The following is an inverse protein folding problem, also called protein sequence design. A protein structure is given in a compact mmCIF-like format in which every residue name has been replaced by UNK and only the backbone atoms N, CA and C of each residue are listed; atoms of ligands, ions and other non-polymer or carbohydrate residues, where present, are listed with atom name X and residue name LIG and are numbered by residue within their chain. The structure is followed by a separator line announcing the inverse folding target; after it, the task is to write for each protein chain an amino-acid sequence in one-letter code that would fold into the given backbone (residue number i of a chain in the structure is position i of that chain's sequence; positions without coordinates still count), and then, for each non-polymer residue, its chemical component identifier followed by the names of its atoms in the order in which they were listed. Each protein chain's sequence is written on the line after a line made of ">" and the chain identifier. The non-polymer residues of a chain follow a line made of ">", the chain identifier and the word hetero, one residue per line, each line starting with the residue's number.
data_IF_783144579593
#
_entry.id   IF_783144579593
#
_cell.length_a   1.000
_cell.length_b   1.000
_cell.length_c   1.000
_cell.angle_alpha   90.00
_cell.angle_beta   90.00
_cell.angle_gamma   90.00
#
_symmetry.space_group_name_H-M   'P 1'
#
loop_
_entity.id
_entity.type
_entity.pdbx_description
1 polymer ?
#
# COMPACT_ATOMS: atom_id res chain seq x y z
N UNK A 1 -4.58 -54.76 32.02
CA UNK A 1 -3.34 -54.48 32.94
C UNK A 1 -2.16 -54.77 32.02
N UNK A 2 -1.70 -53.62 31.62
CA UNK A 2 -0.19 -53.43 31.40
C UNK A 2 -0.29 -51.59 31.43
N UNK A 3 1.18 -51.47 32.29
CA UNK A 3 1.94 -50.56 32.98
C UNK A 3 2.14 -49.27 32.21
N UNK A 4 2.02 -48.10 32.52
CA UNK A 4 2.20 -47.00 31.56
C UNK A 4 3.42 -46.94 32.41
N UNK A 5 4.72 -46.03 31.38
CA UNK A 5 5.94 -46.14 31.69
C UNK A 5 6.00 -44.34 32.15
N UNK A 6 6.25 -43.67 32.84
CA UNK A 6 6.03 -42.72 32.85
C UNK A 6 8.18 -42.33 32.81
N UNK A 7 8.66 -41.54 32.01
CA UNK A 7 9.91 -41.11 31.55
C UNK A 7 10.31 -39.47 31.62
N UNK A 8 10.52 -39.06 32.78
CA UNK A 8 10.26 -37.65 33.34
C UNK A 8 11.89 -37.01 32.31
N UNK A 9 11.18 -36.03 31.89
CA UNK A 9 12.03 -34.85 31.02
C UNK A 9 12.56 -34.40 32.01
N UNK A 10 14.21 -33.74 31.91
CA UNK A 10 14.89 -33.52 32.67
C UNK A 10 14.79 -31.81 32.07
N UNK A 11 14.71 -30.73 33.24
CA UNK A 11 14.77 -29.12 32.87
C UNK A 11 16.14 -28.97 32.72
N UNK A 12 16.35 -28.21 31.96
CA UNK A 12 17.83 -27.34 31.68
C UNK A 12 18.38 -26.01 32.65
N UNK A 13 19.44 -26.23 33.57
CA UNK A 13 20.17 -25.24 34.42
C UNK A 13 20.40 -23.94 34.20
N UNK A 14 20.23 -22.73 34.76
CA UNK A 14 20.64 -20.90 34.18
C UNK A 14 22.06 -21.32 33.93
N UNK A 15 22.27 -20.69 32.97
CA UNK A 15 23.79 -20.05 32.15
C UNK A 15 23.96 -18.80 33.23
N UNK A 16 25.20 -18.91 34.02
CA UNK A 16 25.52 -17.85 34.65
C UNK A 16 26.01 -16.77 33.64
N UNK A 17 25.97 -15.29 33.71
CA UNK A 17 26.56 -14.49 33.38
C UNK A 17 28.36 -14.25 33.63
N UNK A 18 28.91 -14.19 32.59
CA UNK A 18 30.46 -13.40 33.17
C UNK A 18 30.78 -12.46 32.46
N UNK A 19 30.67 -11.41 33.37
CA UNK A 19 31.27 -10.25 33.74
C UNK A 19 32.73 -10.26 33.24
N UNK A 20 33.37 -9.76 32.30
CA UNK A 20 34.85 -9.32 31.87
C UNK A 20 35.12 -7.58 31.87
N UNK A 21 35.66 -7.23 32.96
CA UNK A 21 36.32 -5.72 32.97
C UNK A 21 37.56 -5.59 32.11
N UNK A 22 37.68 -4.83 31.29
CA UNK A 22 38.83 -4.40 30.55
C UNK A 22 39.19 -2.95 30.97
N UNK A 23 40.49 -3.03 31.37
CA UNK A 23 40.75 -1.82 31.67
C UNK A 23 40.93 -0.46 30.19
N UNK A 24 41.14 0.85 31.08
CA UNK A 24 41.46 2.18 30.52
C UNK A 24 42.69 1.62 29.80
N UNK A 25 42.88 2.79 28.25
CA UNK A 25 43.85 3.83 28.40
C UNK A 25 43.93 4.14 27.08
N UNK A 26 43.35 4.95 26.40
CA UNK A 26 44.24 5.77 25.63
C UNK A 26 43.55 7.26 24.81
N UNK A 27 43.97 8.43 25.46
CA UNK A 27 43.12 9.67 24.49
C UNK A 27 43.59 9.88 23.45
N UNK A 28 43.19 10.03 22.18
CA UNK A 28 43.04 11.05 20.90
C UNK A 28 42.18 11.70 20.73
N UNK A 29 42.66 12.85 20.86
CA UNK A 29 41.70 13.95 20.23
C UNK A 29 41.46 14.40 18.71
N UNK A 30 40.53 13.77 18.38
CA UNK A 30 40.24 14.44 16.94
C UNK A 30 39.03 14.97 17.26
N UNK A 31 38.98 16.09 16.49
CA UNK A 31 37.94 16.91 15.99
C UNK A 31 36.22 16.51 16.09
N UNK A 32 35.24 17.30 16.48
CA UNK A 32 34.10 17.35 16.29
C UNK A 32 33.65 17.10 14.58
N UNK A 33 33.08 16.30 14.24
CA UNK A 33 32.45 16.79 13.22
C UNK A 33 30.80 17.43 13.47
N UNK A 34 30.76 18.74 12.94
CA UNK A 34 29.60 19.68 13.17
C UNK A 34 28.20 18.67 12.85
N UNK A 35 27.30 18.30 13.67
CA UNK A 35 26.03 18.02 13.69
C UNK A 35 25.34 19.07 13.07
N UNK A 36 24.81 18.54 11.75
CA UNK A 36 23.90 18.81 10.57
C UNK A 36 22.35 18.75 11.17
N UNK A 37 22.09 19.46 11.83
CA UNK A 37 20.81 19.12 12.60
C UNK A 37 20.01 19.63 11.06
N UNK A 38 19.62 18.48 10.18
CA UNK A 38 18.69 18.64 9.65
C UNK A 38 17.16 18.86 10.22
N UNK A 39 17.28 20.13 11.34
CA UNK A 39 15.76 20.67 11.23
C UNK A 39 14.85 20.72 9.91
N UNK A 40 14.24 19.77 9.61
CA UNK A 40 12.57 20.10 8.52
C UNK A 40 11.82 20.48 9.14
N UNK A 41 11.94 21.51 9.02
CA UNK A 41 10.91 22.96 9.63
C UNK A 41 9.51 22.20 9.29
N UNK A 42 8.50 22.20 10.16
CA UNK A 42 6.78 21.87 10.13
C UNK A 42 7.23 23.02 8.99
N UNK A 43 5.84 22.39 8.14
CA UNK A 43 5.35 23.52 7.00
C UNK A 43 3.93 24.33 7.72
N UNK A 44 4.79 25.16 8.56
CA UNK A 44 3.56 26.68 9.20
C UNK A 44 2.75 26.61 7.64
N UNK A 45 1.20 26.35 8.57
CA UNK A 45 0.23 26.20 7.63
C UNK A 45 -0.80 26.92 7.63
N UNK A 46 -1.02 28.45 6.85
CA UNK A 46 -1.88 29.45 6.75
C UNK A 46 -3.33 28.03 6.10
N UNK A 47 -4.56 28.05 6.47
CA UNK A 47 -5.53 27.13 6.35
C UNK A 47 -5.04 25.96 5.33
N UNK A 48 -4.65 24.83 5.81
CA UNK A 48 -4.56 23.77 5.10
C UNK A 48 -5.68 23.30 4.44
N UNK A 49 -5.88 22.36 3.51
CA UNK A 49 -6.97 21.67 2.45
C UNK A 49 -7.19 20.60 3.58
N UNK A 50 -8.11 20.24 3.43
CA UNK A 50 -8.22 18.33 4.48
C UNK A 50 -7.67 17.60 4.00
N UNK A 51 -7.00 17.42 2.90
CA UNK A 51 -6.08 16.93 1.74
C UNK A 51 -4.67 17.06 2.39
N UNK A 52 -4.24 17.86 2.87
CA UNK A 52 -3.18 18.34 3.48
C UNK A 52 -3.21 17.86 4.97
N UNK A 53 -3.98 17.71 5.87
CA UNK A 53 -4.12 17.66 6.92
C UNK A 53 -4.27 15.95 6.80
N UNK A 54 -5.04 15.25 5.88
CA UNK A 54 -5.12 13.62 5.73
C UNK A 54 -3.25 13.59 5.54
N UNK A 55 -2.92 14.04 4.81
CA UNK A 55 -1.26 13.71 4.26
C UNK A 55 -0.60 14.14 5.84
N UNK A 56 -0.97 14.97 6.45
CA UNK A 56 0.04 15.30 7.71
C UNK A 56 -0.73 14.32 9.32
N UNK A 57 -1.77 13.69 9.41
CA UNK A 57 -2.30 12.84 10.23
C UNK A 57 -1.76 11.48 9.42
N UNK A 58 -1.12 10.87 8.38
CA UNK A 58 -0.63 9.74 7.64
C UNK A 58 1.08 9.67 7.77
N UNK A 59 1.62 11.01 8.00
CA UNK A 59 3.07 11.09 8.07
C UNK A 59 3.70 10.33 8.80
N UNK A 60 4.40 9.51 8.50
CA UNK A 60 5.46 8.30 9.33
C UNK A 60 4.47 7.34 10.11
N UNK A 61 3.09 7.46 9.90
CA UNK A 61 2.41 6.36 10.60
C UNK A 61 2.63 5.09 10.78
N UNK A 62 3.45 4.33 10.17
CA UNK A 62 4.28 3.40 10.01
C UNK A 62 5.16 3.34 10.74
N UNK A 63 6.08 3.86 11.28
CA UNK A 63 7.47 4.17 11.86
C UNK A 63 7.01 3.59 13.45
N UNK A 64 7.67 2.69 14.20
CA UNK A 64 7.97 2.26 15.64
C UNK A 64 7.25 3.43 16.46
N UNK A 65 8.27 4.87 15.94
CA UNK A 65 7.97 6.07 16.76
C UNK A 65 7.71 7.06 16.17
N UNK A 66 6.55 7.28 15.68
CA UNK A 66 5.60 8.33 14.46
C UNK A 66 6.19 9.41 15.31
N UNK A 67 6.44 10.65 14.29
CA UNK A 67 6.41 12.09 14.89
C UNK A 67 4.92 12.76 15.57
N UNK A 68 5.19 13.06 16.40
CA UNK A 68 4.03 14.32 17.46
C UNK A 68 3.13 14.46 16.16
N UNK A 69 1.74 14.12 16.36
CA UNK A 69 0.84 14.79 15.65
C UNK A 69 0.06 15.95 16.17
N UNK A 70 0.80 17.75 15.14
CA UNK A 70 -0.19 18.92 15.72
C UNK A 70 -1.48 18.95 14.70
N UNK A 71 -2.15 18.98 15.19
CA UNK A 71 -3.77 18.84 14.68
C UNK A 71 -4.41 19.26 15.79
N UNK A 72 -5.25 20.42 15.69
CA UNK A 72 -6.79 20.46 16.59
C UNK A 72 -7.52 19.86 16.95
N UNK A 73 -8.30 19.49 18.00
CA UNK A 73 -9.40 18.85 18.13
C UNK A 73 -10.16 19.45 16.58
N UNK A 74 -10.55 20.12 16.35
CA UNK A 74 -11.62 20.33 15.41
C UNK A 74 -10.74 20.06 13.92
N UNK A 75 -9.55 20.36 13.43
CA UNK A 75 -9.01 19.83 12.34
C UNK A 75 -9.45 18.64 12.31
N UNK A 76 -8.85 17.39 13.68
CA UNK A 76 -8.72 16.24 13.61
C UNK A 76 -10.92 15.90 13.50
N UNK A 77 -11.81 16.37 14.04
CA UNK A 77 -12.67 15.90 13.41
C UNK A 77 -13.36 16.23 12.43
N UNK A 78 -12.89 17.25 11.41
CA UNK A 78 -12.78 17.48 10.41
C UNK A 78 -12.92 16.59 9.22
N UNK A 79 -11.50 15.37 9.77
CA UNK A 79 -10.84 14.75 8.67
C UNK A 79 -11.47 13.25 8.74
N UNK A 80 -11.53 12.67 10.07
CA UNK A 80 -11.85 11.55 10.63
C UNK A 80 -12.56 10.92 9.96
N UNK A 81 -13.87 11.43 8.89
CA UNK A 81 -14.79 10.49 8.13
C UNK A 81 -14.14 10.48 6.95
N UNK A 82 -13.02 10.96 6.37
CA UNK A 82 -12.09 10.90 5.29
C UNK A 82 -11.33 9.77 5.64
N UNK A 83 -10.42 9.79 6.72
CA UNK A 83 -9.63 8.74 7.05
C UNK A 83 -10.32 7.66 7.34
N UNK A 84 -11.80 7.18 7.82
CA UNK A 84 -12.32 6.04 8.06
C UNK A 84 -13.02 5.86 6.80
N UNK A 85 -13.76 6.79 5.52
CA UNK A 85 -13.77 6.00 4.04
C UNK A 85 -12.97 5.78 3.79
N UNK A 86 -11.76 6.49 3.59
CA UNK A 86 -10.32 5.84 2.91
C UNK A 86 -9.70 4.83 3.07
N UNK A 87 -10.05 3.56 4.87
CA UNK A 87 -9.63 2.97 5.41
C UNK A 87 -7.96 2.98 5.71
N UNK A 88 -8.10 4.32 6.17
CA UNK A 88 -6.61 4.68 6.69
C UNK A 88 -6.98 5.17 8.53
N UNK A 89 -8.21 5.09 8.63
CA UNK A 89 -8.40 5.33 10.27
C UNK A 89 -7.87 4.49 11.31
N UNK A 90 -7.23 3.36 11.36
CA UNK A 90 -6.22 2.53 12.15
C UNK A 90 -5.20 3.27 12.09
N UNK A 91 -4.50 4.08 11.21
CA UNK A 91 -3.09 4.13 10.74
C UNK A 91 -3.55 5.53 11.75
N UNK A 92 -4.73 6.45 11.35
CA UNK A 92 -4.37 7.71 12.06
C UNK A 92 -4.84 7.52 13.53
N UNK A 93 -5.47 6.36 14.17
CA UNK A 93 -5.49 5.84 15.66
C UNK A 93 -4.45 5.67 16.19
N UNK A 94 -3.31 4.75 15.41
CA UNK A 94 -2.13 4.63 15.53
C UNK A 94 -1.00 6.11 16.11
N UNK A 95 -1.57 7.72 15.20
CA UNK A 95 -0.68 8.43 15.71
C UNK A 95 -1.39 8.95 16.65
N UNK A 96 -2.89 9.05 17.28
CA UNK A 96 -3.29 9.81 18.37
C UNK A 96 -3.48 9.22 19.87
N UNK A 97 -3.43 7.58 19.47
CA UNK A 97 -3.91 7.32 20.95
C UNK A 97 -2.79 7.34 21.99
N UNK A 98 -2.16 8.31 21.94
CA UNK A 98 -1.24 8.34 23.22
C UNK A 98 -1.23 9.94 23.46
N UNK A 99 -2.12 10.55 22.78
CA UNK A 99 -2.57 11.85 22.69
C UNK A 99 -4.11 12.33 23.53
N UNK A 100 -3.99 13.40 23.87
CA UNK A 100 -5.63 14.03 24.07
C UNK A 100 -6.74 13.58 23.05
N UNK A 101 -5.76 13.46 21.73
CA UNK A 101 -7.14 13.52 20.95
C UNK A 101 -7.69 11.83 20.89
N UNK A 102 -7.02 11.32 21.27
CA UNK A 102 -7.52 9.45 22.22
C UNK A 102 -9.07 9.73 22.34
N UNK A 103 -9.12 10.58 23.31
CA UNK A 103 -10.23 10.99 24.18
C UNK A 103 -11.40 11.52 23.69
N UNK A 104 -11.41 12.11 22.51
CA UNK A 104 -12.32 12.70 21.56
C UNK A 104 -13.28 11.56 20.86
N UNK A 105 -14.29 11.94 20.67
CA UNK A 105 -15.07 11.16 19.80
C UNK A 105 -14.85 10.67 18.36
N UNK A 106 -13.81 11.47 18.03
CA UNK A 106 -13.14 11.05 16.65
C UNK A 106 -11.74 10.27 17.05
N UNK A 107 -11.32 9.84 18.20
CA UNK A 107 -10.45 9.55 18.97
C UNK A 107 -11.28 7.49 19.05
N UNK A 108 -12.26 7.37 19.28
CA UNK A 108 -12.84 6.63 19.80
C UNK A 108 -13.42 5.65 18.35
N UNK A 109 -14.00 6.78 17.23
CA UNK A 109 -14.60 6.60 16.35
C UNK A 109 -13.08 5.22 15.20
N UNK A 110 -11.89 6.37 15.62
CA UNK A 110 -10.70 5.58 14.82
C UNK A 110 -10.33 4.35 15.76
N UNK A 111 -10.45 4.04 17.04
CA UNK A 111 -10.13 2.90 17.63
C UNK A 111 -11.00 2.03 17.57
N UNK A 112 -12.01 2.46 17.49
CA UNK A 112 -13.09 1.09 16.54
C UNK A 112 -12.79 0.61 14.91
N UNK A 113 -12.59 1.42 14.34
CA UNK A 113 -11.90 0.74 12.95
C UNK A 113 -10.75 0.07 13.40
N UNK A 114 -9.68 0.61 14.17
CA UNK A 114 -8.70 -0.06 14.53
C UNK A 114 -9.00 -2.12 14.79
N UNK A 115 -9.68 -1.36 15.34
CA UNK A 115 -10.37 -3.19 16.13
C UNK A 115 -10.96 -4.10 15.42
N UNK A 116 -12.02 -3.35 14.88
CA UNK A 116 -12.66 -3.98 13.69
C UNK A 116 -11.65 -4.93 12.59
N UNK A 117 -10.61 -3.77 11.83
CA UNK A 117 -10.01 -4.00 11.21
C UNK A 117 -8.61 -5.46 11.44
N UNK A 118 -8.34 -5.20 12.93
CA UNK A 118 -7.71 -6.50 13.31
C UNK A 118 -8.22 -7.71 13.96
N UNK A 119 -9.21 -7.46 13.55
CA UNK A 119 -10.37 -9.02 13.93
C UNK A 119 -10.60 -9.28 12.13
N UNK A 120 -11.11 -8.44 10.99
CA UNK A 120 -11.07 -8.86 10.06
C UNK A 120 -9.71 -9.22 9.46
N UNK A 121 -7.99 -9.32 9.65
CA UNK A 121 -7.11 -9.59 9.75
C UNK A 121 -6.80 -11.10 10.11
N UNK A 122 -7.36 -11.17 11.24
CA UNK A 122 -7.01 -12.39 11.69
C UNK A 122 -7.60 -13.62 11.05
N UNK A 123 -9.14 -13.01 10.69
CA UNK A 123 -10.16 -14.14 9.82
C UNK A 123 -9.52 -13.82 8.56
N UNK A 124 -9.18 -12.62 7.92
CA UNK A 124 -7.97 -13.47 6.14
C UNK A 124 -7.35 -14.31 6.56
N UNK A 125 -6.26 -14.15 7.67
CA UNK A 125 -4.82 -15.05 7.92
C UNK A 125 -5.31 -16.61 8.15
N UNK A 126 -6.90 -16.41 8.50
CA UNK A 126 -7.43 -17.86 8.54
C UNK A 126 -7.52 -18.58 6.70
N UNK A 127 -8.19 -17.64 6.48
CA UNK A 127 -8.42 -17.83 4.99
C UNK A 127 -7.67 -18.15 4.12
N UNK A 128 -6.41 -17.68 4.17
CA UNK A 128 -4.96 -17.31 3.77
C UNK A 128 -4.12 -18.79 3.61
N UNK A 129 -4.37 -19.17 4.99
CA UNK A 129 -3.83 -21.13 5.02
C UNK A 129 -5.17 -21.31 4.75
N UNK A 130 -6.18 -21.54 4.80
CA UNK A 130 -7.41 -22.94 4.27
C UNK A 130 -7.42 -22.66 2.43
N UNK A 131 -7.16 -21.52 2.06
CA UNK A 131 -6.60 -21.12 0.38
C UNK A 131 -5.40 -22.25 0.06
N UNK A 132 -4.27 -21.79 0.63
CA UNK A 132 -2.94 -22.50 0.66
C UNK A 132 -3.25 -23.81 0.20
N UNK A 133 -4.09 -24.76 1.56
CA UNK A 133 -3.86 -26.12 2.08
C UNK A 133 -4.93 -26.12 0.66
N UNK A 134 -5.56 -25.94 -0.34
CA UNK A 134 -6.70 -25.83 -0.81
C UNK A 134 -6.15 -26.14 -1.99
N UNK A 135 -5.05 -25.34 -2.96
CA UNK A 135 -4.62 -24.95 -3.77
C UNK A 135 -3.54 -25.71 -4.50
N UNK A 136 -2.69 -26.29 -2.81
CA UNK A 136 -1.62 -26.77 -2.67
C UNK A 136 -1.92 -28.31 -2.85
N UNK A 137 -3.35 -28.73 -2.49
CA UNK A 137 -3.79 -29.90 -2.64
C UNK A 137 -3.90 -30.65 -4.10
N UNK A 138 -4.35 -29.52 -4.80
CA UNK A 138 -4.26 -29.67 -6.52
C UNK A 138 -3.02 -29.02 -7.48
N UNK A 139 -2.01 -29.18 -6.58
CA UNK A 139 -0.75 -29.41 -7.10
C UNK A 139 -0.51 -27.74 -7.84
N UNK A 140 -1.20 -26.69 -6.57
CA UNK A 140 -0.94 -25.61 -7.35
C UNK A 140 -0.20 -24.64 -6.16
N UNK A 141 1.38 -23.82 -6.71
CA UNK A 141 1.77 -22.84 -5.46
C UNK A 141 1.38 -21.69 -5.83
N UNK A 142 0.73 -21.24 -5.11
CA UNK A 142 0.07 -19.86 -5.51
C UNK A 142 1.22 -18.46 -4.87
N UNK A 143 1.10 -17.75 -5.60
CA UNK A 143 1.98 -16.33 -5.05
C UNK A 143 0.63 -15.40 -4.38
N UNK A 144 0.96 -14.75 -3.24
CA UNK A 144 0.22 -13.92 -2.62
C UNK A 144 0.13 -12.32 -2.73
N UNK A 145 -0.26 -11.89 -3.44
CA UNK A 145 -0.21 -10.53 -4.06
C UNK A 145 -0.62 -9.48 -3.32
N UNK A 146 -0.11 -8.12 -2.76
CA UNK A 146 -1.07 -6.86 -2.48
C UNK A 146 -1.40 -7.20 -0.68
N UNK A 147 -2.33 -7.04 -0.63
CA UNK A 147 -3.38 -7.21 1.06
C UNK A 147 -2.27 -7.82 2.28
N UNK A 148 -2.52 -8.67 1.96
CA UNK A 148 -1.71 -9.18 3.33
C UNK A 148 -0.10 -9.19 3.14
N UNK A 149 0.58 -9.79 2.04
CA UNK A 149 1.63 -9.42 1.65
C UNK A 149 2.22 -8.38 2.01
N UNK A 150 1.63 -7.11 2.11
CA UNK A 150 2.41 -6.19 2.38
C UNK A 150 2.03 -5.79 3.97
N UNK A 151 0.80 -5.99 4.20
CA UNK A 151 0.07 -5.42 5.69
C UNK A 151 0.66 -6.13 6.63
N UNK A 152 1.46 -7.76 6.54
CA UNK A 152 2.64 -8.22 7.34
C UNK A 152 3.90 -7.11 7.89
N UNK A 153 3.98 -6.07 7.25
CA UNK A 153 5.36 -5.24 7.54
C UNK A 153 4.95 -4.09 8.05
N UNK A 154 3.62 -4.29 8.06
CA UNK A 154 3.41 -3.18 9.36
C UNK A 154 3.65 -3.43 11.01
N UNK A 155 3.96 -2.36 11.70
CA UNK A 155 4.34 -2.82 12.81
C UNK A 155 2.69 -3.84 14.09
N UNK A 156 1.79 -3.59 13.48
CA UNK A 156 0.73 -3.97 14.39
C UNK A 156 -0.30 -4.55 12.79
N UNK A 157 -1.12 -6.15 13.85
CA UNK A 157 -2.06 -6.48 12.79
C UNK A 157 -3.21 -5.55 12.64
N UNK A 158 -3.60 -5.51 11.76
CA UNK A 158 -5.18 -4.49 11.63
C UNK A 158 -4.49 -2.40 11.44
N UNK A 159 -3.53 -2.09 11.06
CA UNK A 159 -2.98 -1.47 10.83
C UNK A 159 -3.73 -1.06 9.25
N UNK A 160 -3.34 -1.95 8.25
CA UNK A 160 -3.38 -1.79 6.97
C UNK A 160 -5.13 -2.82 6.55
N UNK A 161 -5.85 -2.39 6.62
CA UNK A 161 -7.35 -3.01 5.67
C UNK A 161 -7.10 -3.81 4.71
N UNK A 162 -7.31 -5.04 4.28
CA UNK A 162 -7.70 -5.28 2.94
C UNK A 162 -8.94 -6.50 3.08
N UNK A 163 -9.46 -6.21 1.83
CA UNK A 163 -10.56 -7.28 1.60
C UNK A 163 -10.72 -8.52 1.05
N UNK A 164 -10.10 -8.65 -0.18
CA UNK A 164 -9.82 -9.67 -1.20
C UNK A 164 -8.56 -9.94 -1.08
N UNK A 165 -8.39 -11.18 -1.65
CA UNK A 165 -6.92 -12.10 -1.14
C UNK A 165 -6.34 -12.27 -2.60
N UNK A 166 -5.76 -11.70 -3.09
CA UNK A 166 -5.27 -11.24 -4.68
C UNK A 166 -3.95 -12.49 -4.65
N UNK A 167 -4.74 -13.42 -5.07
CA UNK A 167 -3.73 -15.03 -5.50
C UNK A 167 -3.18 -15.13 -6.90
N UNK A 168 -2.02 -15.11 -7.30
CA UNK A 168 -1.36 -15.38 -8.68
C UNK A 168 -0.56 -16.40 -8.48
N UNK A 169 -1.28 -17.34 -9.90
CA UNK A 169 -0.63 -18.63 -10.25
C UNK A 169 -0.55 -18.60 -11.66
N UNK A 170 0.76 -19.60 -11.66
CA UNK A 170 0.78 -19.62 -13.03
C UNK A 170 -0.19 -19.67 -14.50
N UNK A 171 0.07 -18.93 -15.29
CA UNK A 171 -0.77 -19.10 -16.50
C UNK A 171 -1.47 -20.53 -16.95
N UNK A 172 -0.14 -22.17 -16.71
CA UNK A 172 -0.92 -23.04 -17.36
C UNK A 172 -1.76 -23.94 -15.97
N UNK A 173 -1.37 -23.02 -14.71
CA UNK A 173 -1.94 -23.86 -13.31
C UNK A 173 -3.53 -23.39 -12.94
N UNK A 174 -3.87 -22.11 -13.96
CA UNK A 174 -5.23 -21.38 -13.51
C UNK A 174 -6.20 -22.10 -13.77
N UNK A 175 -6.58 -23.11 -14.58
CA UNK A 175 -7.29 -24.08 -14.98
C UNK A 175 -8.05 -24.85 -13.80
N UNK A 176 -6.73 -25.31 -13.03
CA UNK A 176 -6.77 -26.58 -11.65
C UNK A 176 -7.16 -25.54 -10.31
N UNK A 177 -6.55 -24.24 -10.42
CA UNK A 177 -6.80 -23.07 -9.33
C UNK A 177 -8.13 -22.70 -9.02
N UNK A 178 -8.76 -22.42 -10.36
CA UNK A 178 -10.36 -21.75 -10.48
C UNK A 178 -11.16 -23.11 -9.94
N UNK A 179 -10.89 -24.75 -10.54
CA UNK A 179 -11.66 -25.34 -10.26
C UNK A 179 -11.82 -25.75 -8.76
N UNK A 180 -10.59 -25.86 -8.06
CA UNK A 180 -10.17 -26.34 -6.86
C UNK A 180 -10.64 -25.48 -6.05
N UNK A 181 -10.66 -23.85 -6.17
CA UNK A 181 -11.11 -22.94 -5.21
C UNK A 181 -12.93 -23.16 -5.85
N UNK A 182 -13.25 -23.14 -6.65
CA UNK A 182 -15.17 -23.30 -7.17
C UNK A 182 -15.71 -24.71 -6.51
N UNK A 183 -14.90 -26.19 -6.11
CA UNK A 183 -15.38 -26.71 -5.16
C UNK A 183 -15.49 -26.58 -3.69
N UNK A 184 -14.55 -25.51 -3.38
CA UNK A 184 -14.84 -25.19 -1.87
C UNK A 184 -15.63 -24.34 -1.99
N UNK A 185 -16.59 -23.79 -2.40
CA UNK A 185 -17.75 -22.59 -2.56
C UNK A 185 -17.19 -20.96 -2.18
N UNK A 186 -17.98 -20.57 -1.69
CA UNK A 186 -17.74 -18.85 -1.33
C UNK A 186 -17.24 -18.53 -0.32
N UNK A 187 -16.56 -19.24 0.59
CA UNK A 187 -16.54 -19.04 1.87
C UNK A 187 -15.36 -18.32 1.96
N UNK A 188 -14.65 -18.10 1.01
CA UNK A 188 -12.84 -17.29 1.43
C UNK A 188 -13.68 -15.96 -0.18
N UNK A 189 -13.28 -14.54 0.25
CA UNK A 189 -12.85 -13.52 -0.89
C UNK A 189 -11.58 -13.87 -1.52
N UNK A 190 -11.66 -14.60 -2.50
CA UNK A 190 -10.13 -15.02 -3.20
C UNK A 190 -10.36 -13.90 -4.57
N UNK A 191 -9.52 -13.36 -4.92
CA UNK A 191 -9.22 -12.64 -6.64
C UNK A 191 -7.99 -13.53 -7.02
N UNK A 192 -8.37 -14.55 -8.16
CA UNK A 192 -7.49 -15.98 -8.95
C UNK A 192 -7.19 -14.84 -9.85
N UNK A 193 -5.92 -14.85 -10.06
CA UNK A 193 -5.11 -13.68 -11.08
C UNK A 193 -4.12 -15.00 -11.68
N UNK A 194 -4.54 -14.89 -13.17
CA UNK A 194 -3.61 -15.64 -14.12
C UNK A 194 -2.32 -14.96 -14.25
N UNK A 195 -1.03 -15.25 -13.96
CA UNK A 195 -0.03 -14.14 -13.82
C UNK A 195 -0.61 -12.81 -13.36
N UNK A 196 0.60 -11.77 -13.45
CA UNK A 196 0.22 -10.96 -12.98
C UNK A 196 0.81 -9.71 -13.90
N UNK A 197 -0.75 -8.79 -14.76
CA UNK A 197 -0.79 -8.06 -15.89
C UNK A 197 0.63 -7.19 -15.42
N UNK A 198 0.26 -6.40 -14.34
CA UNK A 198 0.96 -5.18 -13.82
C UNK A 198 3.11 -5.47 -13.84
N UNK A 199 3.47 -6.94 -14.06
CA UNK A 199 4.64 -7.47 -13.82
C UNK A 199 5.16 -8.49 -15.19
N UNK A 200 3.98 -8.29 -16.14
CA UNK A 200 4.05 -8.78 -17.78
C UNK A 200 5.35 -8.55 -18.17
N UNK A 201 6.29 -7.86 -17.79
CA UNK A 201 7.15 -7.71 -17.95
C UNK A 201 8.74 -8.50 -17.90
N UNK A 202 8.20 -9.68 -17.04
CA UNK A 202 8.97 -11.13 -17.03
C UNK A 202 8.11 -12.23 -16.95
N UNK A 203 8.81 -12.78 -17.80
CA UNK A 203 7.60 -14.50 -17.20
C UNK A 203 8.06 -14.62 -16.02
N UNK A 204 6.38 -15.41 -16.01
CA UNK A 204 5.90 -16.03 -14.48
C UNK A 204 7.30 -17.25 -14.36
N UNK A 205 8.25 -17.80 -14.69
CA UNK A 205 8.98 -18.37 -13.87
C UNK A 205 9.93 -17.63 -13.39
N UNK A 206 10.98 -16.85 -13.76
CA UNK A 206 11.34 -15.67 -13.23
C UNK A 206 10.83 -15.35 -12.17
N UNK A 207 9.46 -14.43 -12.32
CA UNK A 207 8.73 -14.16 -11.05
C UNK A 207 8.68 -15.17 -9.56
N UNK A 208 8.62 -16.29 -9.97
CA UNK A 208 8.27 -17.03 -9.27
C UNK A 208 9.68 -18.19 -8.24
N UNK A 209 10.59 -17.88 -9.36
CA UNK A 209 11.96 -18.34 -8.60
C UNK A 209 12.04 -17.11 -7.53
N UNK A 210 12.19 -15.99 -7.89
CA UNK A 210 12.72 -14.61 -6.80
C UNK A 210 11.76 -14.70 -5.94
N UNK A 211 10.10 -14.89 -6.06
CA UNK A 211 9.44 -15.14 -4.75
C UNK A 211 9.65 -15.68 -3.67
N UNK A 212 9.44 -14.97 -2.69
CA UNK A 212 9.68 -15.70 -1.06
C UNK A 212 8.95 -16.29 -0.35
N UNK A 213 9.26 -17.43 0.44
CA UNK A 213 8.58 -18.45 0.95
C UNK A 213 8.60 -17.44 3.00
N UNK A 214 7.23 -16.44 3.21
CA UNK A 214 7.15 -16.04 4.58
C UNK A 214 6.46 -16.34 5.59
N UNK A 215 6.70 -16.91 6.83
CA UNK A 215 5.77 -17.36 7.99
C UNK A 215 4.41 -16.85 8.08
N UNK A 216 3.46 -17.48 8.13
CA UNK A 216 2.28 -17.15 8.55
C UNK A 216 1.89 -18.24 9.69
N UNK A 217 1.93 -17.83 10.93
CA UNK A 217 2.40 -19.24 11.91
C UNK A 217 2.83 -20.11 11.94
N UNK A 218 1.96 -21.16 11.53
CA UNK A 218 2.31 -22.99 11.15
C UNK A 218 2.71 -23.00 9.42
N UNK A 219 2.29 -22.25 8.98
CA UNK A 219 2.09 -22.17 7.26
C UNK A 219 3.29 -21.12 6.73
N UNK A 220 3.60 -21.77 5.40
CA UNK A 220 4.33 -20.44 4.23
C UNK A 220 3.98 -20.11 3.36
N UNK A 221 3.81 -18.76 3.29
CA UNK A 221 2.75 -18.10 2.22
C UNK A 221 4.35 -17.71 1.44
N UNK A 222 3.72 -17.75 -0.18
CA UNK A 222 4.85 -17.50 -1.15
C UNK A 222 4.50 -16.15 -1.74
N UNK A 223 5.10 -15.05 -1.39
CA UNK A 223 5.18 -13.38 -1.39
C UNK A 223 5.62 -12.88 -2.84
N UNK A 224 5.73 -12.16 -3.50
CA UNK A 224 6.87 -11.21 -5.01
C UNK A 224 8.34 -10.82 -4.04
N UNK A 225 9.57 -11.20 -4.58
CA UNK A 225 10.36 -9.95 -4.07
C UNK A 225 9.91 -8.74 -3.74
N UNK A 226 10.88 -8.41 -3.15
CA UNK A 226 10.33 -6.81 -2.68
C UNK A 226 10.55 -5.55 -3.43
N UNK A 227 11.71 -6.14 -4.68
CA UNK A 227 11.41 -4.99 -6.07
C UNK A 227 10.44 -5.30 -6.85
N UNK A 228 9.93 -6.48 -6.92
CA UNK A 228 8.55 -6.86 -7.54
C UNK A 228 7.53 -6.71 -6.88
N UNK A 229 7.53 -6.20 -5.77
CA UNK A 229 6.26 -6.06 -4.80
C UNK A 229 6.03 -4.41 -4.67
N UNK A 230 7.72 -3.85 -4.59
CA UNK A 230 7.34 -2.28 -4.86
C UNK A 230 6.79 -1.74 -5.64
N UNK A 231 7.02 -2.55 -7.34
CA UNK A 231 7.01 -1.92 -8.32
C UNK A 231 5.67 -2.51 -8.56
N UNK A 232 4.48 -3.39 -8.12
CA UNK A 232 3.29 -3.85 -8.19
C UNK A 232 2.38 -2.44 -7.67
N UNK A 233 3.43 -2.53 -6.16
CA UNK A 233 2.32 -1.10 -5.27
C UNK A 233 2.10 0.55 -6.17
N UNK A 234 3.29 0.63 -6.84
CA UNK A 234 3.45 1.82 -7.72
C UNK A 234 2.44 1.60 -8.56
N UNK A 235 2.33 0.82 -9.22
CA UNK A 235 1.38 0.72 -10.30
C UNK A 235 0.40 0.38 -9.88
N UNK A 236 -0.11 -0.24 -8.88
CA UNK A 236 -1.34 -0.50 -8.65
C UNK A 236 -1.81 1.03 -8.00
N UNK A 237 -1.07 1.97 -7.08
CA UNK A 237 -1.51 3.00 -6.86
C UNK A 237 -1.84 3.84 -7.74
N UNK A 238 -1.10 4.00 -8.88
CA UNK A 238 -1.14 4.71 -10.12
C UNK A 238 -2.51 4.99 -10.90
N UNK A 239 -2.57 3.16 -10.91
CA UNK A 239 -3.46 2.82 -11.76
C UNK A 239 -5.01 3.05 -11.05
N UNK A 240 -5.09 3.32 -9.71
CA UNK A 240 -6.74 3.76 -8.85
C UNK A 240 -6.19 5.01 -8.84
N UNK A 241 -5.39 5.97 -9.26
CA UNK A 241 -5.22 7.62 -9.18
C UNK A 241 -4.95 8.39 -8.21
N UNK A 242 -4.26 7.47 -7.48
CA UNK A 242 -3.90 7.83 -6.05
C UNK A 242 -4.82 8.22 -5.16
N UNK A 243 -6.08 7.44 -5.06
CA UNK A 243 -7.07 8.49 -4.73
C UNK A 243 -7.38 7.47 -3.08
N UNK A 244 -6.62 6.79 -2.84
CA UNK A 244 -6.22 5.83 -1.46
C UNK A 244 -5.17 6.20 -0.64
N UNK A 245 -5.41 7.12 0.40
CA UNK A 245 -3.69 7.54 1.22
C UNK A 245 -2.86 6.09 1.52
N UNK A 246 -3.92 5.35 1.99
CA UNK A 246 -3.13 4.10 2.19
C UNK A 246 -2.06 3.36 1.51
N UNK A 247 -2.29 3.52 -0.27
CA UNK A 247 -1.59 2.69 -1.05
C UNK A 247 -0.10 3.86 -1.16
N UNK A 248 -0.61 5.12 -0.52
CA UNK A 248 0.99 5.38 -0.95
C UNK A 248 1.91 5.14 0.65
N UNK A 249 1.11 5.09 1.53
CA UNK A 249 1.58 4.65 2.96
C UNK A 249 2.08 2.78 3.05
N UNK A 250 1.66 2.12 2.03
CA UNK A 250 2.29 1.02 1.32
C UNK A 250 3.20 0.79 0.82
N UNK A 251 3.23 2.03 0.09
CA UNK A 251 4.52 2.15 -0.58
C UNK A 251 5.49 2.82 0.39
N UNK A 252 5.79 3.50 1.07
CA UNK A 252 6.50 3.94 1.94
C UNK A 252 7.34 2.66 3.11
N UNK A 253 6.29 1.83 3.53
CA UNK A 253 6.12 0.77 4.33
C UNK A 253 7.69 -0.20 3.67
N UNK A 254 6.80 -0.45 2.23
CA UNK A 254 7.17 -1.10 1.31
C UNK A 254 8.97 -0.58 1.04
N UNK A 255 9.18 0.93 0.93
CA UNK A 255 10.63 1.54 0.57
C UNK A 255 11.61 1.58 1.85
N UNK A 256 11.03 1.89 3.37
CA UNK A 256 11.74 1.75 4.59
C UNK A 256 12.17 0.31 4.92
N UNK A 257 11.22 -0.31 4.31
CA UNK A 257 11.51 -1.72 4.74
C UNK A 257 12.32 -2.81 4.11
N UNK A 258 12.72 -2.06 2.80
CA UNK A 258 13.51 -2.93 2.24
C UNK A 258 14.96 -3.20 2.68
N UNK A 259 15.48 -4.42 2.12
CA UNK A 259 17.07 -5.25 3.03
C UNK A 259 18.17 -4.61 2.15
N UNK A 260 19.33 -4.09 2.52
CA UNK A 260 20.13 -4.08 1.55
C UNK A 260 21.00 -4.37 0.47
N UNK A 261 20.29 -5.67 0.11
CA UNK A 261 20.36 -6.19 -1.11
C UNK A 261 19.02 -5.97 -2.05
N UNK A 262 18.33 -4.76 -1.98
CA UNK A 262 17.83 -4.12 -3.24
C UNK A 262 18.01 -3.87 -4.05
N UNK A 263 17.62 -4.64 -5.06
CA UNK A 263 18.24 -4.11 -6.44
C UNK A 263 17.34 -3.12 -7.63
N UNK A 264 17.51 -2.15 -7.23
CA UNK A 264 16.74 -0.66 -7.83
C UNK A 264 16.71 -1.45 -9.49
N UNK A 265 17.77 -1.90 -10.04
CA UNK A 265 17.66 -1.78 -11.76
C UNK A 265 16.45 -2.83 -11.70
N UNK A 266 16.22 -4.19 -10.91
CA UNK A 266 15.05 -5.22 -10.98
C UNK A 266 14.02 -3.98 -11.23
N UNK A 267 13.87 -3.42 -9.83
CA UNK A 267 12.74 -2.64 -9.45
C UNK A 267 12.16 -1.92 -10.67
N UNK A 268 13.12 -1.02 -10.90
CA UNK A 268 13.01 -0.05 -12.56
C UNK A 268 12.34 -0.75 -13.70
N UNK A 269 13.82 -1.58 -13.68
CA UNK A 269 12.99 -2.25 -15.21
C UNK A 269 13.59 -1.91 -16.12
N UNK A 270 13.41 -2.14 -17.03
CA UNK A 270 14.41 -1.03 -18.55
C UNK A 270 13.10 -0.13 -19.21
N UNK A 271 12.06 -0.41 -19.34
CA UNK A 271 11.08 0.54 -19.80
C UNK A 271 11.41 2.09 -19.42
N UNK A 272 11.77 3.31 -19.78
CA UNK A 272 11.80 4.37 -18.92
C UNK A 272 10.35 4.88 -18.76
N UNK A 273 9.34 4.40 -19.12
CA UNK A 273 8.15 5.54 -18.75
C UNK A 273 7.94 4.99 -17.17
N UNK A 274 7.73 3.03 -17.26
CA UNK A 274 7.07 2.79 -16.11
C UNK A 274 8.17 2.72 -14.66
N UNK A 275 9.61 2.78 -14.98
CA UNK A 275 10.42 3.15 -14.14
C UNK A 275 10.19 5.16 -13.74
N UNK A 276 9.93 5.96 -14.38
CA UNK A 276 8.92 7.12 -14.04
C UNK A 276 8.69 7.25 -13.41
N UNK A 277 7.15 6.39 -13.24
CA UNK A 277 5.83 6.18 -12.94
C UNK A 277 6.66 5.46 -11.40
N UNK A 278 7.53 4.78 -11.35
CA UNK A 278 7.57 4.02 -9.87
C UNK A 278 8.49 5.31 -9.02
N UNK A 279 9.63 6.31 -9.61
CA UNK A 279 10.18 6.86 -9.32
C UNK A 279 9.01 8.00 -8.82
N UNK A 280 8.06 8.82 -9.52
CA UNK A 280 7.08 9.36 -8.90
C UNK A 280 6.49 9.39 -7.76
N UNK A 281 5.91 7.72 -7.63
CA UNK A 281 4.84 7.21 -6.58
C UNK A 281 5.83 7.29 -5.19
N UNK A 282 7.41 7.19 -5.70
CA UNK A 282 8.57 6.82 -4.23
C UNK A 282 8.39 8.52 -4.03
N UNK A 283 8.61 9.30 -4.97
CA UNK A 283 8.54 11.13 -4.46
C UNK A 283 7.11 11.54 -4.33
N UNK A 284 6.37 10.91 -4.27
CA UNK A 284 4.52 11.62 -3.71
C UNK A 284 5.01 10.90 -2.23
N UNK A 285 5.69 9.35 -2.04
CA UNK A 285 5.34 8.99 -0.31
C UNK A 285 6.28 9.53 0.21
N UNK A 286 7.55 10.12 -0.56
CA UNK A 286 8.39 11.53 0.30
C UNK A 286 8.10 12.90 0.46
N UNK A 287 7.19 13.27 -0.38
CA UNK A 287 7.16 14.77 -0.15
C UNK A 287 5.66 15.04 0.89
N UNK A 288 4.92 13.95 0.80
CA UNK A 288 3.16 13.45 1.44
C UNK A 288 3.61 12.90 2.13
N UNK A 289 4.00 12.08 2.94
CA UNK A 289 3.75 11.34 4.12
C UNK A 289 5.45 11.26 4.47
N UNK A 290 6.75 12.08 3.61
CA UNK A 290 8.22 11.85 4.91
C UNK A 290 8.77 10.60 4.53
N UNK A 291 8.61 9.36 3.60
CA UNK A 291 9.13 8.54 3.90
C UNK A 291 10.72 8.61 3.54
N UNK A 292 11.60 7.98 3.90
CA UNK A 292 12.86 7.90 3.37
C UNK A 292 13.09 7.57 2.34
N UNK A 293 14.09 8.28 1.60
CA UNK A 293 14.72 8.22 0.30
C UNK A 293 16.04 8.27 0.26
N UNK A 294 16.86 8.81 1.49
CA UNK A 294 18.76 8.62 1.24
C UNK A 294 19.32 7.76 0.48
N UNK A 295 18.80 6.14 0.89
CA UNK A 295 19.58 5.64 0.15
C UNK A 295 19.19 5.24 -1.33
N UNK A 296 18.19 5.66 -2.10
CA UNK A 296 17.34 5.52 -3.43
C UNK A 296 19.11 6.06 -4.55
N UNK A 297 18.99 5.13 -5.64
CA UNK A 297 20.09 5.86 -6.43
C UNK A 297 19.63 6.66 -7.35
N UNK A 298 18.34 7.39 -7.38
CA UNK A 298 18.23 8.39 -8.07
C UNK A 298 17.90 9.52 -7.42
N UNK A 299 18.19 11.28 -7.73
CA UNK A 299 17.66 12.08 -7.11
C UNK A 299 16.25 12.96 -7.38
N UNK A 300 15.54 12.93 -6.36
CA UNK A 300 14.49 13.93 -6.33
C UNK A 300 14.76 15.23 -6.11
N UNK A 301 15.76 15.48 -6.87
CA UNK A 301 16.35 17.08 -7.03
C UNK A 301 15.20 18.17 -7.23
N UNK A 302 14.08 17.70 -7.67
CA UNK A 302 12.63 18.31 -8.30
C UNK A 302 12.10 17.60 -7.51
N UNK A 303 10.86 19.08 -6.52
CA UNK A 303 9.79 18.79 -6.00
C UNK A 303 8.78 18.06 -6.98
N UNK A 304 8.25 16.83 -6.96
CA UNK A 304 7.11 16.72 -8.06
C UNK A 304 6.24 17.51 -8.71
N UNK A 305 5.81 17.56 -9.90
CA UNK A 305 4.91 18.67 -10.64
C UNK A 305 3.34 18.92 -9.90
N UNK A 306 3.79 20.26 -9.31
CA UNK A 306 2.19 20.79 -8.67
C UNK A 306 1.03 20.31 -9.03
N UNK A 307 1.16 20.01 -10.25
CA UNK A 307 -0.46 19.21 -10.81
C UNK A 307 -0.92 18.05 -10.13
N UNK A 308 0.36 16.92 -10.27
CA UNK A 308 -0.22 15.45 -9.65
C UNK A 308 -0.20 15.64 -7.81
N UNK A 309 0.67 16.53 -6.89
CA UNK A 309 0.00 16.72 -5.50
C UNK A 309 -0.81 17.52 -5.34
N UNK A 310 -1.11 18.51 -6.35
CA UNK A 310 -2.81 19.07 -5.82
C UNK A 310 -3.80 17.70 -6.45
N UNK A 311 -3.73 17.05 -7.05
CA UNK A 311 -4.59 16.11 -7.66
C UNK A 311 -4.73 14.92 -6.52
N UNK A 312 -4.02 14.78 -5.37
CA UNK A 312 -3.95 13.50 -4.68
C UNK A 312 -4.21 13.86 -3.57
N UNK A 313 -3.76 15.78 -3.19
CA UNK A 313 -4.27 16.15 -2.12
C UNK A 313 -6.21 16.87 -2.35
N UNK A 314 -6.40 17.10 -3.24
CA UNK A 314 -7.75 17.40 -3.55
C UNK A 314 -8.62 15.94 -3.45
N UNK A 315 -7.97 14.75 -4.21
CA UNK A 315 -8.60 13.33 -3.50
C UNK A 315 -8.72 13.57 -2.49
N UNK A 316 -7.77 13.52 -1.83
CA UNK A 316 -7.91 12.90 -0.11
C UNK A 316 -8.31 13.97 0.89
N UNK A 317 -8.90 14.95 0.48
CA UNK A 317 -9.44 16.11 0.86
C UNK A 317 -10.96 15.79 0.59
N UNK A 318 -11.48 14.94 -0.35
CA UNK A 318 -12.89 14.82 -0.67
C UNK A 318 -13.62 13.25 -0.30
N UNK A 319 -14.62 13.08 0.11
CA UNK A 319 -15.59 11.84 0.31
C UNK A 319 -15.26 10.76 -1.01
N UNK A 320 -14.66 9.74 -0.49
CA UNK A 320 -14.91 8.96 -1.04
C UNK A 320 -16.17 8.01 -1.56
N UNK A 321 -16.98 8.61 -1.06
CA UNK A 321 -18.26 8.13 -1.73
C UNK A 321 -18.60 8.78 -3.12
N UNK A 322 -18.02 9.97 -3.60
CA UNK A 322 -17.90 10.44 -4.29
C UNK A 322 -17.19 9.84 -5.99
N UNK A 323 -15.67 9.08 -5.64
CA UNK A 323 -15.43 8.35 -6.92
C UNK A 323 -16.07 7.16 -6.83
N UNK A 324 -16.86 6.39 -6.19
CA UNK A 324 -17.39 5.54 -6.33
C UNK A 324 -19.06 5.17 -6.81
N UNK A 325 -20.01 6.58 -7.33
CA UNK A 325 -21.13 6.97 -7.59
C UNK A 325 -20.95 5.85 -9.13
N UNK A 326 -21.77 4.72 -9.23
CA UNK A 326 -21.91 4.11 -10.32
C UNK A 326 -22.92 4.74 -11.04
N UNK A 327 -22.33 5.87 -12.28
CA UNK A 327 -23.05 6.55 -12.99
C UNK A 327 -23.98 5.82 -13.77
N UNK A 328 -25.20 5.58 -13.48
CA UNK A 328 -26.32 4.72 -14.38
C UNK A 328 -25.65 5.06 -15.84
N UNK A 329 -25.49 3.63 -16.71
CA UNK A 329 -25.17 3.65 -17.77
C UNK A 329 -25.88 4.86 -19.13
N UNK A 330 -24.63 5.35 -19.80
CA UNK A 330 -24.72 7.26 -20.35
C UNK A 330 -26.34 6.65 -21.32
N UNK A 331 -27.02 5.44 -21.93
CA UNK A 331 -28.02 4.91 -22.35
C UNK A 331 -29.17 6.08 -21.77
N UNK A 332 -29.22 6.09 -20.76
CA UNK A 332 -30.24 6.49 -19.58
C UNK A 332 -30.14 7.90 -19.84
N UNK A 333 -29.24 8.93 -19.72
CA UNK A 333 -29.15 10.41 -20.26
C UNK A 333 -29.28 10.39 -21.62
N UNK A 334 -29.87 9.54 -22.69
CA UNK A 334 -29.91 10.24 -24.03
C UNK A 334 -30.89 11.10 -24.44
N UNK A 335 -31.81 11.39 -23.57
CA UNK A 335 -32.72 12.43 -23.67
C UNK A 335 -32.58 13.40 -22.57
N UNK A 336 -31.96 13.80 -21.97
CA UNK A 336 -31.83 14.23 -20.89
C UNK A 336 -30.10 15.16 -21.08
N UNK A 337 -29.82 16.57 -21.55
CA UNK A 337 -28.80 17.13 -22.07
C UNK A 337 -28.24 17.39 -20.99
N UNK A 338 -28.70 17.96 -19.77
CA UNK A 338 -27.87 18.52 -18.28
C UNK A 338 -27.52 17.42 -17.79
N UNK A 339 -28.38 16.29 -17.66
CA UNK A 339 -27.87 14.81 -16.66
C UNK A 339 -26.84 14.38 -17.89
N UNK A 340 -26.26 14.38 -19.12
CA UNK A 340 -25.62 14.02 -20.01
C UNK A 340 -24.47 14.65 -19.63
N UNK A 341 -24.13 16.03 -19.59
CA UNK A 341 -22.89 16.64 -19.23
C UNK A 341 -22.80 16.11 -17.25
N UNK A 342 -23.37 16.34 -16.59
CA UNK A 342 -23.41 15.70 -15.31
C UNK A 342 -22.68 14.37 -15.26
N UNK A 343 -23.39 12.98 -16.10
CA UNK A 343 -22.76 12.18 -16.22
C UNK A 343 -21.41 11.88 -17.33
N UNK A 344 -20.87 12.68 -17.90
CA UNK A 344 -19.60 13.32 -19.08
C UNK A 344 -18.63 13.64 -17.39
N UNK A 345 -19.30 14.40 -17.23
CA UNK A 345 -18.02 15.19 -15.88
C UNK A 345 -17.83 13.78 -14.78
N UNK A 346 -18.93 13.42 -14.19
CA UNK A 346 -18.74 12.29 -13.61
C UNK A 346 -17.57 11.14 -14.14
N UNK A 347 -17.58 11.12 -15.43
CA UNK A 347 -16.63 10.29 -15.78
C UNK A 347 -15.41 10.54 -16.59
N UNK A 348 -15.35 11.73 -15.90
CA UNK A 348 -14.04 12.60 -16.52
C UNK A 348 -12.69 11.85 -15.76
N UNK A 349 -11.67 11.28 -16.58
CA UNK A 349 -10.82 10.22 -15.78
C UNK A 349 -9.92 11.91 -14.89
N UNK A 350 -9.35 11.41 -13.99
CA UNK A 350 -8.65 12.39 -13.13
C UNK A 350 -7.10 12.74 -13.66
N UNK A 351 -6.39 13.50 -13.62
CA UNK A 351 -5.73 13.97 -14.49
C UNK A 351 -3.96 12.87 -14.24
N UNK A 352 -4.03 11.93 -12.99
CA UNK A 352 -3.13 10.99 -13.44
C UNK A 352 -3.87 10.10 -13.85
N UNK A 353 -5.71 9.35 -13.43
CA UNK A 353 -5.93 8.00 -14.24
C UNK A 353 -5.40 7.89 -16.50
N UNK A 354 -5.72 9.55 -16.38
CA UNK A 354 -5.49 9.72 -18.00
C UNK A 354 -4.17 10.08 -18.37
N UNK A 355 -3.38 10.41 -17.50
CA UNK A 355 -1.72 10.30 -17.74
C UNK A 355 -1.36 8.71 -17.79
N UNK A 356 -1.52 7.53 -17.07
CA UNK A 356 -1.42 6.34 -17.18
C UNK A 356 -1.87 5.66 -18.18
N UNK A 357 -3.39 5.87 -18.51
CA UNK A 357 -4.35 5.22 -19.21
C UNK A 357 -3.77 5.42 -20.95
N UNK A 358 -3.01 6.56 -21.39
CA UNK A 358 -2.28 7.04 -22.46
C UNK A 358 -0.91 6.63 -22.43
N UNK A 359 0.03 6.16 -20.89
CA UNK A 359 1.44 5.88 -21.71
C UNK A 359 2.26 6.75 -21.19
N UNK A 360 1.64 7.97 -20.91
CA UNK A 360 2.17 9.45 -20.64
C UNK A 360 3.20 9.56 -19.01
N UNK A 361 3.93 10.37 -19.10
CA UNK A 361 5.35 10.63 -18.74
C UNK A 361 4.37 11.72 -17.17
N UNK A 362 5.17 11.67 -16.18
CA UNK A 362 4.49 12.81 -15.24
C UNK A 362 5.25 13.58 -15.15
N UNK A 363 5.14 15.05 -16.56
CA UNK A 363 5.83 16.07 -16.84
C UNK A 363 5.32 17.40 -16.21
N UNK A 364 5.39 18.43 -16.11
CA UNK A 364 4.98 19.57 -16.20
C UNK A 364 3.60 20.31 -17.43
N UNK A 365 3.32 19.56 -18.32
CA UNK A 365 3.12 19.75 -19.41
C UNK A 365 1.37 19.56 -19.11
N UNK A 366 0.30 20.37 -19.86
CA UNK A 366 -0.96 20.44 -19.43
C UNK A 366 -1.77 19.09 -19.32
N UNK A 367 -2.75 18.68 -18.52
CA UNK A 367 -3.16 17.28 -18.20
C UNK A 367 -4.30 17.23 -19.38
N UNK A 368 -5.52 18.05 -19.76
CA UNK A 368 -6.09 17.87 -20.14
C UNK A 368 -6.44 16.64 -21.78
N UNK A 369 -5.02 17.34 -22.48
CA UNK A 369 -4.42 16.38 -23.60
C UNK A 369 -5.12 14.66 -23.12
N UNK A 370 -3.84 14.19 -22.29
CA UNK A 370 -3.82 13.22 -21.49
C UNK A 370 -5.18 12.51 -21.03
N UNK A 371 -6.07 13.01 -20.35
CA UNK A 371 -7.03 13.38 -20.08
C UNK A 371 -8.27 12.76 -21.30
N UNK A 372 -8.17 13.55 -22.09
CA UNK A 372 -9.10 13.30 -23.54
C UNK A 372 -8.55 12.36 -24.36
N UNK A 373 -7.32 11.88 -24.30
CA UNK A 373 -6.68 11.01 -25.36
C UNK A 373 -7.11 9.54 -24.37
N UNK A 374 -7.34 9.18 -23.44
CA UNK A 374 -7.83 8.29 -22.79
C UNK A 374 -9.12 8.28 -22.94
N UNK A 375 -9.85 8.81 -22.86
CA UNK A 375 -11.24 8.83 -22.84
C UNK A 375 -11.51 8.27 -24.48
N UNK A 376 -10.68 8.89 -25.00
CA UNK A 376 -11.03 8.64 -26.65
C UNK A 376 -10.33 6.91 -26.90
N UNK A 377 -9.68 6.39 -26.79
CA UNK A 377 -8.76 4.92 -26.14
C UNK A 377 -10.06 4.08 -25.30
N UNK A 378 -10.82 4.75 -24.59
CA UNK A 378 -11.24 4.10 -23.45
C UNK A 378 -12.48 3.66 -24.77
N UNK A 379 -13.29 4.73 -25.37
CA UNK A 379 -14.72 4.40 -26.20
C UNK A 379 -13.83 3.40 -27.54
N UNK A 380 -12.61 3.52 -27.88
CA UNK A 380 -12.38 3.12 -29.22
C UNK A 380 -12.85 1.41 -28.67
N UNK A 381 -11.48 1.11 -27.52
CA UNK A 381 -12.39 -0.06 -26.80
C UNK A 381 -13.40 -0.83 -26.24
N UNK A 382 -14.21 0.23 -26.05
CA UNK A 382 -15.40 -0.07 -25.85
C UNK A 382 -16.51 -0.75 -26.96
N UNK A 383 -16.06 -0.22 -27.97
CA UNK A 383 -16.71 -0.37 -29.42
C UNK A 383 -16.16 -1.41 -30.08
N UNK A 384 -14.75 -1.66 -29.85
CA UNK A 384 -14.12 -3.37 -30.12
C UNK A 384 -14.89 -4.36 -29.53
N UNK A 385 -15.31 -4.56 -28.24
CA UNK A 385 -16.16 -5.36 -27.18
C UNK A 385 -17.37 -5.70 -27.77
N UNK A 386 -18.12 -4.90 -28.39
CA UNK A 386 -19.12 -4.24 -28.73
C UNK A 386 -20.05 -4.81 -30.14
N UNK A 387 -18.63 -5.20 -30.89
CA UNK A 387 -18.26 -5.80 -32.22
C UNK A 387 -18.49 -6.72 -32.48
#
# INVERSE_FOLDING_TARGET
>A
MRAYNQTAVARPAPVAAAHKRVSRSAQLVLGTPASANSESMPLRVSASSSGELVAAALAGCWRADPYRLELSATEFASITPLLLQSGAGALAWRRVRNSQLAETPSGNELQQAYRLHAIQAALHETNIKQVLELLRGAGVEPVLAKGWAIARSYPEIGLRPYGDLDFCVAPTQFADAKAALNEAGDRCPVDLHQGLRMLDYRDWDELFERSQLVPLDDALVRVFAPEDHLRLLCFHLLRHGVERPIGLVDIAVALEGRGDKFDWRTCLGSDRKHADWIITSIGLASELLGADVGNVPFSFKQRQPSWIVNSVLKAWGSSFANHFSQAAPMGFYRHRPRGLAKALAARWPTPIIGTIGVGGSFNRLPRFPYQLGYLLLRSLRFLKQVS
#
